data_IF_395540948676
#
_entry.id   IF_395540948676
#
_cell.length_a   1.000
_cell.length_b   1.000
_cell.length_c   1.000
_cell.angle_alpha   90.00
_cell.angle_beta   90.00
_cell.angle_gamma   90.00
#
_symmetry.space_group_name_H-M   'P 1'
#
loop_
_entity.id
_entity.type
_entity.pdbx_description
1 polymer ?
#
# COMPACT_ATOMS: atom_id res chain seq x y z
N UNK A 1 44.05 8.98 -31.62
CA UNK A 1 42.91 9.77 -30.57
C UNK A 1 40.95 9.97 -30.67
N UNK A 2 41.00 9.34 -29.77
CA UNK A 2 41.10 9.62 -28.47
C UNK A 2 39.94 8.64 -27.93
N UNK A 3 39.88 8.01 -27.03
CA UNK A 3 38.49 7.27 -26.42
C UNK A 3 37.81 8.56 -25.10
N UNK A 4 38.52 9.34 -24.82
CA UNK A 4 38.63 11.07 -24.39
C UNK A 4 37.08 11.46 -24.89
N UNK A 5 37.34 12.01 -26.56
CA UNK A 5 36.04 12.44 -27.14
C UNK A 5 34.98 11.45 -27.26
N UNK A 6 35.18 10.16 -27.65
CA UNK A 6 33.55 9.35 -27.36
C UNK A 6 33.43 9.48 -26.56
N UNK A 7 33.69 9.19 -25.27
CA UNK A 7 33.12 9.28 -23.83
C UNK A 7 32.60 10.57 -23.06
N UNK A 8 33.00 12.25 -24.16
CA UNK A 8 33.11 13.12 -23.82
C UNK A 8 31.53 13.53 -24.36
N UNK A 9 31.09 13.06 -25.78
CA UNK A 9 30.08 12.92 -26.62
C UNK A 9 29.23 11.96 -25.77
N UNK A 10 29.58 10.86 -25.34
CA UNK A 10 28.47 9.96 -25.00
C UNK A 10 27.80 10.46 -23.34
N UNK A 11 28.89 11.45 -22.87
CA UNK A 11 28.54 11.89 -21.73
C UNK A 11 27.44 13.11 -21.91
N UNK A 12 27.12 13.82 -22.92
CA UNK A 12 26.72 14.82 -23.30
C UNK A 12 25.48 14.68 -23.77
N UNK A 13 25.76 13.28 -24.35
CA UNK A 13 24.14 13.11 -24.96
C UNK A 13 23.34 12.49 -23.82
N UNK A 14 24.24 11.74 -23.04
CA UNK A 14 22.65 10.50 -21.98
C UNK A 14 22.56 12.10 -21.04
N UNK A 15 23.22 12.98 -20.58
CA UNK A 15 22.85 14.12 -19.93
C UNK A 15 22.06 14.94 -20.86
N UNK A 16 22.05 15.50 -21.93
CA UNK A 16 20.86 15.88 -22.66
C UNK A 16 19.42 15.40 -22.62
N UNK A 17 19.42 14.20 -23.18
CA UNK A 17 18.35 12.99 -22.62
C UNK A 17 17.71 13.38 -21.37
N UNK A 18 18.55 13.12 -20.04
CA UNK A 18 18.54 13.40 -18.99
C UNK A 18 17.23 14.56 -18.49
N UNK A 19 18.24 15.73 -19.16
CA UNK A 19 17.54 16.93 -18.56
C UNK A 19 15.83 17.24 -19.82
N UNK A 20 16.06 16.34 -21.03
CA UNK A 20 14.72 16.61 -21.90
C UNK A 20 13.79 15.81 -20.70
N UNK A 21 13.88 14.40 -20.43
CA UNK A 21 13.14 13.67 -19.52
C UNK A 21 12.81 14.46 -18.30
N UNK A 22 13.61 14.75 -17.72
CA UNK A 22 13.52 15.81 -16.55
C UNK A 22 12.99 17.10 -16.38
N UNK A 23 13.15 17.60 -17.44
CA UNK A 23 11.97 19.09 -17.66
C UNK A 23 10.71 18.72 -18.56
N UNK A 24 10.51 17.50 -18.88
CA UNK A 24 8.94 17.29 -19.40
C UNK A 24 8.12 16.76 -18.07
N UNK A 25 8.86 15.80 -17.29
CA UNK A 25 8.03 15.58 -16.06
C UNK A 25 8.30 16.67 -15.32
N UNK A 26 9.05 17.38 -14.91
CA UNK A 26 8.89 19.02 -14.32
C UNK A 26 8.01 19.36 -14.36
N UNK A 27 7.59 19.63 -15.91
CA UNK A 27 6.60 21.04 -16.09
C UNK A 27 5.47 20.00 -16.22
N UNK A 28 4.99 18.96 -16.51
CA UNK A 28 4.08 18.07 -16.32
C UNK A 28 3.78 18.47 -15.21
N UNK A 29 4.24 17.44 -13.69
CA UNK A 29 4.02 17.29 -12.38
C UNK A 29 3.62 19.19 -11.79
N UNK A 30 4.59 20.27 -11.94
CA UNK A 30 4.29 21.64 -12.12
C UNK A 30 3.08 22.32 -13.16
N UNK A 31 2.17 22.11 -13.80
CA UNK A 31 1.42 21.76 -14.43
C UNK A 31 0.22 21.18 -13.93
N UNK A 32 0.41 20.13 -13.89
CA UNK A 32 -0.92 18.72 -12.40
C UNK A 32 -1.04 20.06 -11.21
N UNK A 33 0.44 20.16 -10.82
CA UNK A 33 -0.17 20.64 -9.45
C UNK A 33 -1.27 22.32 -9.44
N UNK A 34 -0.64 23.04 -10.53
CA UNK A 34 -1.35 24.26 -11.13
C UNK A 34 -2.84 24.17 -11.19
N UNK A 35 -3.21 22.85 -12.07
CA UNK A 35 -4.56 22.26 -12.28
C UNK A 35 -5.20 21.37 -11.59
N UNK A 36 -4.53 21.18 -10.55
CA UNK A 36 -5.30 20.51 -9.29
C UNK A 36 -5.32 21.32 -7.96
N UNK A 37 -5.00 22.83 -7.81
CA UNK A 37 -5.27 23.17 -6.79
C UNK A 37 -4.09 23.21 -5.57
N UNK A 38 -2.83 22.59 -6.10
CA UNK A 38 -1.92 22.26 -4.74
C UNK A 38 -2.45 21.20 -4.05
N UNK A 39 -3.34 20.39 -4.53
CA UNK A 39 -3.87 19.11 -3.83
C UNK A 39 -2.83 18.18 -3.80
N UNK A 40 -1.30 17.90 -4.82
CA UNK A 40 -0.69 16.92 -3.94
C UNK A 40 -0.01 16.27 -2.82
N UNK A 41 0.23 17.64 -2.17
CA UNK A 41 0.69 17.18 -0.58
C UNK A 41 -0.92 17.69 0.29
N UNK A 42 -1.92 17.90 -0.28
CA UNK A 42 -2.92 17.57 0.86
C UNK A 42 -2.34 16.29 1.69
N UNK A 43 -2.72 16.50 3.26
CA UNK A 43 -2.87 15.04 3.81
C UNK A 43 -4.25 14.41 3.42
N UNK A 44 -4.58 13.28 2.84
CA UNK A 44 -5.57 12.33 2.80
C UNK A 44 -5.64 11.83 4.10
N UNK A 45 -6.94 12.61 4.62
CA UNK A 45 -7.31 11.67 5.26
C UNK A 45 -8.45 10.66 5.32
N UNK A 46 -7.27 9.02 5.59
CA UNK A 46 -7.65 8.04 5.34
C UNK A 46 -8.36 7.85 6.73
N UNK A 47 -9.78 7.98 6.78
CA UNK A 47 -10.70 7.25 7.70
C UNK A 47 -10.55 5.63 7.34
N UNK A 48 -10.54 4.86 8.37
CA UNK A 48 -11.17 3.70 7.78
C UNK A 48 -12.27 3.11 7.89
N UNK A 49 -12.66 2.63 6.44
CA UNK A 49 -14.16 2.55 6.50
C UNK A 49 -14.76 1.58 8.15
N UNK A 50 -15.89 2.11 8.33
CA UNK A 50 -16.79 1.94 9.36
C UNK A 50 -16.75 0.41 9.41
N UNK A 51 -17.06 -0.26 8.20
CA UNK A 51 -16.97 -1.88 7.88
C UNK A 51 -15.95 -2.72 8.91
N UNK A 52 -15.01 -1.99 8.87
CA UNK A 52 -13.61 -2.63 9.13
C UNK A 52 -13.47 -2.20 10.83
N UNK A 53 -14.73 -1.74 11.26
CA UNK A 53 -14.55 -1.51 12.82
C UNK A 53 -15.64 -2.10 13.88
N UNK A 54 -17.28 -2.08 12.82
CA UNK A 54 -18.59 -2.34 13.43
C UNK A 54 -18.76 -4.11 13.07
N UNK A 55 -18.19 -4.44 12.17
CA UNK A 55 -18.47 -5.74 12.08
C UNK A 55 -17.76 -7.77 12.17
N UNK A 56 -16.96 -6.72 12.39
CA UNK A 56 -15.75 -7.79 13.25
C UNK A 56 -15.63 -7.70 14.91
N UNK A 57 -15.57 -8.87 15.48
CA UNK A 57 -15.27 -9.03 16.70
C UNK A 57 -13.95 -8.47 16.80
N UNK A 58 -13.21 -7.68 17.16
CA UNK A 58 -11.57 -7.03 17.11
C UNK A 58 -11.38 -8.37 18.77
N UNK A 59 -9.74 -8.83 18.19
CA UNK A 59 -9.45 -9.39 20.00
C UNK A 59 -8.10 -9.13 19.50
N UNK A 60 -7.06 -9.28 21.00
CA UNK A 60 -5.78 -9.00 21.08
C UNK A 60 -5.35 -10.17 21.89
N UNK A 61 -4.48 -10.90 21.52
CA UNK A 61 -3.41 -11.99 22.27
C UNK A 61 -2.14 -11.38 22.67
N UNK A 62 -1.85 -11.35 24.16
CA UNK A 62 -0.14 -11.38 24.36
C UNK A 62 0.60 -12.58 24.03
N UNK A 63 1.47 -12.47 23.35
CA UNK A 63 2.41 -14.05 22.72
C UNK A 63 3.24 -13.89 24.05
N UNK A 64 3.98 -14.99 24.45
CA UNK A 64 4.91 -15.00 25.68
C UNK A 64 6.35 -14.27 24.78
N UNK A 65 6.33 -14.04 23.64
CA UNK A 65 7.83 -13.26 22.91
C UNK A 65 7.36 -11.70 23.66
N UNK A 66 6.24 -11.14 23.83
CA UNK A 66 5.80 -10.09 24.04
C UNK A 66 5.15 -8.65 22.86
N UNK A 67 4.81 -9.98 22.11
CA UNK A 67 4.09 -9.26 20.97
C UNK A 67 2.46 -9.57 21.35
N UNK A 68 2.10 -8.29 21.20
CA UNK A 68 0.28 -7.89 21.20
C UNK A 68 -0.36 -8.56 19.50
N UNK A 69 -0.49 -9.83 19.77
CA UNK A 69 -1.30 -9.95 18.54
C UNK A 69 -2.72 -9.40 18.06
N UNK A 70 -2.80 -8.64 16.99
CA UNK A 70 -4.68 -8.46 16.79
C UNK A 70 -5.26 -9.69 15.67
N UNK A 71 -6.06 -10.08 16.09
CA UNK A 71 -6.70 -10.50 15.10
C UNK A 71 -8.26 -10.04 15.29
N UNK A 72 -9.34 -11.11 14.22
CA UNK A 72 -10.86 -10.68 14.23
C UNK A 72 -11.73 -12.16 14.42
N UNK A 73 -12.48 -12.22 15.28
CA UNK A 73 -13.52 -13.34 15.06
C UNK A 73 -15.09 -13.14 14.36
N UNK A 74 -15.38 -14.30 13.62
CA UNK A 74 -16.31 -13.98 13.26
C UNK A 74 -17.03 -15.83 13.19
N UNK A 75 -18.26 -15.65 13.26
CA UNK A 75 -18.96 -17.00 13.07
C UNK A 75 -19.59 -17.56 14.63
N UNK A 76 -20.46 -18.53 14.74
CA UNK A 76 -20.64 -19.04 16.18
C UNK A 76 -19.58 -20.07 16.88
N UNK A 77 -18.88 -19.29 18.11
CA UNK A 77 -17.94 -20.62 18.78
C UNK A 77 -18.49 -21.64 19.01
N UNK A 78 -19.87 -22.22 18.49
CA UNK A 78 -20.39 -24.01 18.91
C UNK A 78 -19.54 -24.34 17.22
N UNK A 79 -19.21 -23.66 16.33
CA UNK A 79 -18.96 -24.34 15.11
C UNK A 79 -17.85 -24.51 14.67
N UNK A 80 -17.07 -25.49 14.06
CA UNK A 80 -15.05 -25.94 14.00
C UNK A 80 -14.51 -25.09 13.42
N UNK A 81 -13.64 -24.54 13.91
CA UNK A 81 -12.72 -23.42 14.14
C UNK A 81 -12.00 -23.35 12.73
N UNK A 82 -11.72 -22.49 12.16
CA UNK A 82 -11.33 -21.34 10.79
C UNK A 82 -10.38 -21.05 10.72
N UNK A 83 -8.72 -20.99 10.69
CA UNK A 83 -8.01 -20.47 11.04
C UNK A 83 -7.66 -19.41 9.82
N UNK A 84 -7.38 -18.29 9.51
CA UNK A 84 -6.93 -17.46 8.26
C UNK A 84 -5.82 -16.73 8.61
N UNK A 85 -4.49 -17.46 7.75
CA UNK A 85 -3.41 -16.43 7.97
C UNK A 85 -3.05 -15.95 6.81
N UNK A 86 -2.90 -14.38 6.41
CA UNK A 86 -2.44 -13.82 5.92
C UNK A 86 -0.49 -13.74 5.38
N UNK A 87 -0.80 -12.96 3.79
CA UNK A 87 0.54 -12.90 2.92
C UNK A 87 1.65 -11.73 3.38
N UNK A 88 2.40 -11.51 2.84
CA UNK A 88 3.13 -9.68 2.81
C UNK A 88 2.51 -9.02 1.24
N UNK A 89 2.50 -8.05 1.27
CA UNK A 89 2.55 -7.20 2.35
C UNK A 89 0.98 -6.50 2.82
N UNK A 90 -0.16 -7.30 2.82
CA UNK A 90 -1.21 -8.06 3.72
C UNK A 90 -1.71 -8.10 5.23
N UNK A 91 -2.95 -7.73 5.53
CA UNK A 91 -3.74 -7.98 6.84
C UNK A 91 -4.71 -8.82 6.84
N UNK A 92 -5.70 -9.34 8.07
CA UNK A 92 -6.73 -10.25 7.67
C UNK A 92 -7.97 -9.51 7.02
N UNK A 93 -7.88 -8.41 6.72
CA UNK A 93 -9.01 -7.84 5.99
C UNK A 93 -9.12 -7.82 4.09
N UNK A 94 -8.00 -9.19 3.98
CA UNK A 94 -7.74 -9.72 2.86
C UNK A 94 -9.16 -10.51 2.65
N UNK A 95 -8.97 -11.62 4.41
CA UNK A 95 -10.19 -12.55 4.07
C UNK A 95 -11.69 -12.08 4.50
N UNK A 96 -12.29 -10.55 4.06
CA UNK A 96 -13.51 -10.43 4.67
C UNK A 96 -14.66 -10.76 4.16
N UNK A 97 -13.93 -11.56 2.29
CA UNK A 97 -15.39 -11.90 1.39
C UNK A 97 -15.23 -13.53 2.07
N UNK A 98 -14.07 -13.72 2.54
CA UNK A 98 -13.92 -15.31 2.44
C UNK A 98 -14.59 -15.72 4.07
N UNK A 99 -13.98 -14.76 4.73
CA UNK A 99 -15.17 -15.01 6.74
C UNK A 99 -16.66 -14.54 6.34
N UNK A 100 -17.09 -13.46 5.13
CA UNK A 100 -18.65 -13.50 4.99
C UNK A 100 -19.28 -14.94 4.94
N UNK A 101 -18.38 -15.27 3.47
CA UNK A 101 -18.81 -16.81 2.91
C UNK A 101 -18.60 -18.14 4.27
N UNK A 102 -17.78 -18.07 5.10
CA UNK A 102 -17.60 -19.77 5.70
C UNK A 102 -18.07 -19.26 7.25
N UNK A 103 -18.35 -18.07 7.47
CA UNK A 103 -18.80 -17.80 9.02
C UNK A 103 -20.31 -18.64 9.73
N UNK A 104 -20.86 -19.23 8.75
CA UNK A 104 -21.99 -19.81 9.18
C UNK A 104 -22.12 -21.15 9.32
N UNK A 105 -20.48 -21.71 9.06
CA UNK A 105 -20.01 -23.23 9.06
C UNK A 105 -18.93 -23.56 9.83
N UNK A 106 -18.41 -22.37 10.12
CA UNK A 106 -17.04 -22.20 10.85
C UNK A 106 -17.02 -20.80 11.28
#
# INVERSE_FOLDING_TARGET
>A
MSGVVARLLSTFSTKLVQYYYASTIGVYLLWRWIRTGGNAFKLKTRQMPRKLIDEYTHKYILLPSGINMHYVEAGDPAEPLMVMVHGYPEFWYLWRFQIEHFKDRY
#
